data_IF_429114285966
#
_entry.id   IF_429114285966
#
_cell.length_a   1.000
_cell.length_b   1.000
_cell.length_c   1.000
_cell.angle_alpha   90.00
_cell.angle_beta   90.00
_cell.angle_gamma   90.00
#
_symmetry.space_group_name_H-M   'P 1'
#
loop_
_entity.id
_entity.type
_entity.pdbx_description
1 polymer ?
#
# COMPACT_ATOMS: atom_id res chain seq x y z
N UNK A 1 -12.39 15.06 8.85
CA UNK A 1 -10.84 14.39 8.83
C UNK A 1 -10.17 14.57 8.30
N UNK A 2 -8.83 15.22 8.28
CA UNK A 2 -7.96 16.01 7.37
C UNK A 2 -7.42 14.50 6.97
N UNK A 3 -7.19 14.35 5.41
CA UNK A 3 -6.21 13.13 5.11
C UNK A 3 -5.52 12.96 4.64
N UNK A 4 -4.73 12.79 5.52
CA UNK A 4 -3.40 12.59 5.92
C UNK A 4 -2.77 11.82 5.52
N UNK A 5 -3.19 10.61 4.28
CA UNK A 5 -2.46 9.80 3.40
C UNK A 5 -1.52 10.19 2.30
N UNK A 6 -1.19 11.37 2.22
CA UNK A 6 0.02 11.54 1.34
C UNK A 6 0.79 13.01 1.49
N UNK A 7 2.05 12.76 1.76
CA UNK A 7 3.38 13.85 2.03
C UNK A 7 3.82 14.29 0.55
N UNK A 8 3.90 15.12 0.74
CA UNK A 8 4.90 16.08 -0.43
C UNK A 8 6.81 15.53 0.18
N UNK A 9 7.65 16.02 -1.22
CA UNK A 9 8.61 15.90 -0.94
C UNK A 9 9.43 16.65 0.06
N UNK A 10 8.63 18.08 -0.17
CA UNK A 10 9.20 19.19 1.23
C UNK A 10 8.29 18.68 2.52
N UNK A 11 7.23 18.60 2.39
CA UNK A 11 6.87 17.62 3.96
C UNK A 11 8.17 17.09 4.48
N UNK A 12 8.65 15.76 4.13
CA UNK A 12 9.82 14.69 4.30
C UNK A 12 10.84 15.50 4.48
N UNK A 13 11.41 16.23 3.67
CA UNK A 13 12.74 17.13 3.88
C UNK A 13 12.40 17.72 4.93
N UNK A 14 11.64 18.31 4.54
CA UNK A 14 11.69 19.67 6.55
C UNK A 14 11.51 18.23 7.85
N UNK A 15 11.11 17.25 7.59
CA UNK A 15 10.84 16.39 8.71
C UNK A 15 12.49 15.53 8.91
N UNK A 16 12.97 15.40 7.77
CA UNK A 16 14.21 14.81 7.70
C UNK A 16 15.38 15.52 8.40
N UNK A 17 15.47 16.80 7.83
CA UNK A 17 16.37 18.41 8.61
C UNK A 17 15.58 18.29 9.99
N UNK A 18 14.48 18.52 10.90
CA UNK A 18 14.34 18.74 11.99
C UNK A 18 14.09 17.12 12.66
N UNK A 19 14.65 16.01 12.16
CA UNK A 19 13.96 14.74 12.81
C UNK A 19 14.48 14.43 14.42
N UNK A 20 15.16 15.52 14.97
CA UNK A 20 15.05 15.43 16.37
C UNK A 20 13.54 16.24 17.43
N UNK A 21 12.71 16.52 16.27
CA UNK A 21 11.11 17.16 16.34
C UNK A 21 10.09 15.77 16.28
N UNK A 22 10.84 15.22 15.61
CA UNK A 22 9.89 13.64 14.71
C UNK A 22 10.49 12.62 15.13
N UNK A 23 10.30 12.14 16.36
CA UNK A 23 11.14 10.93 16.73
C UNK A 23 10.81 9.53 16.37
N UNK A 24 9.44 9.69 16.35
CA UNK A 24 8.78 8.64 16.12
C UNK A 24 8.25 8.24 14.51
N UNK A 25 9.00 9.27 13.30
CA UNK A 25 9.14 9.47 12.01
C UNK A 25 9.73 7.79 11.50
N UNK A 26 9.16 7.44 10.82
CA UNK A 26 9.97 6.08 10.10
C UNK A 26 9.55 5.95 8.68
N UNK A 27 10.64 5.87 8.24
CA UNK A 27 10.54 6.23 6.39
C UNK A 27 11.01 4.80 6.24
N UNK A 28 10.19 4.09 5.45
CA UNK A 28 10.45 2.74 4.59
C UNK A 28 10.16 2.56 3.16
N UNK A 29 11.41 1.92 2.49
CA UNK A 29 11.87 1.52 1.19
C UNK A 29 11.02 0.06 0.99
N UNK A 30 10.03 0.16 0.63
CA UNK A 30 9.06 -1.27 0.21
C UNK A 30 9.00 -1.85 -0.93
N UNK A 31 10.13 -1.13 -1.75
CA UNK A 31 10.35 -2.09 -3.28
C UNK A 31 10.45 -2.86 -3.50
N UNK A 32 10.17 -3.86 -4.28
CA UNK A 32 9.73 -5.73 -4.47
C UNK A 32 9.70 -5.73 -6.03
N UNK A 33 10.80 -6.47 -6.62
CA UNK A 33 10.84 -6.88 -7.83
C UNK A 33 10.50 -7.95 -7.72
N UNK A 34 10.67 -9.17 -8.99
CA UNK A 34 10.26 -11.20 -9.58
C UNK A 34 12.10 -10.92 -9.75
N UNK A 35 12.88 -10.11 -10.09
CA UNK A 35 13.67 -10.35 -10.87
C UNK A 35 14.88 -9.96 -10.54
N UNK A 36 14.57 -8.92 -9.18
CA UNK A 36 16.02 -7.87 -8.71
C UNK A 36 15.89 -8.37 -7.17
N UNK A 37 17.04 -8.03 -6.55
CA UNK A 37 17.32 -7.98 -5.16
C UNK A 37 16.68 -6.12 -5.18
N UNK A 38 15.72 -5.91 -4.58
CA UNK A 38 15.63 -4.53 -4.19
C UNK A 38 16.21 -4.35 -3.05
N UNK A 39 17.22 -4.91 -2.05
CA UNK A 39 18.05 -4.61 -1.08
C UNK A 39 19.16 -3.56 -2.03
N UNK A 40 19.59 -4.46 -2.85
CA UNK A 40 21.06 -3.89 -3.30
C UNK A 40 20.93 -2.45 -3.80
N UNK A 41 19.34 -2.13 -4.51
CA UNK A 41 19.41 -1.20 -5.31
C UNK A 41 19.07 -0.11 -4.45
N UNK A 42 18.01 -0.45 -2.53
CA UNK A 42 17.91 0.60 -1.78
C UNK A 42 19.63 0.66 -1.40
N UNK A 43 20.27 -0.23 -1.02
CA UNK A 43 21.85 0.23 -0.56
C UNK A 43 22.72 1.00 -1.48
N UNK A 44 22.47 1.77 -2.69
CA UNK A 44 23.29 2.40 -3.88
C UNK A 44 22.22 3.40 -3.33
N UNK A 45 20.95 3.84 -3.19
CA UNK A 45 20.72 5.27 -3.07
C UNK A 45 19.15 4.57 -2.54
N UNK A 46 18.95 5.91 -1.48
CA UNK A 46 17.75 5.43 -0.70
C UNK A 46 17.52 7.16 0.22
N UNK A 47 15.96 7.11 0.41
CA UNK A 47 15.87 8.74 1.46
C UNK A 47 16.75 8.43 2.73
N UNK A 48 17.35 9.25 2.70
CA UNK A 48 18.37 9.31 3.89
C UNK A 48 17.53 9.05 5.56
N UNK A 49 17.90 8.24 6.16
CA UNK A 49 17.37 7.21 7.02
C UNK A 49 16.16 6.92 6.91
N UNK A 50 15.84 6.24 5.94
CA UNK A 50 15.26 5.93 5.68
C UNK A 50 15.56 3.79 6.42
N UNK A 51 14.30 3.20 5.84
CA UNK A 51 14.98 1.68 6.40
C UNK A 51 14.40 1.03 4.97
N UNK A 52 14.99 -0.49 4.81
CA UNK A 52 14.58 -1.16 3.72
C UNK A 52 13.78 -2.03 4.33
N UNK A 53 12.16 -2.53 4.02
CA UNK A 53 11.01 -3.30 4.40
C UNK A 53 10.63 -4.33 3.13
N UNK A 54 10.69 -5.22 2.90
CA UNK A 54 10.42 -6.29 1.95
C UNK A 54 9.06 -7.03 2.49
N UNK A 55 7.80 -6.51 2.23
CA UNK A 55 6.84 -6.60 2.23
C UNK A 55 6.19 -8.07 1.63
N UNK A 56 7.14 -8.73 0.85
CA UNK A 56 6.94 -9.72 0.23
C UNK A 56 8.02 -10.72 1.05
N UNK A 57 8.58 -10.60 1.56
CA UNK A 57 9.89 -11.73 2.25
C UNK A 57 8.83 -12.08 3.68
N UNK A 58 7.96 -13.31 3.52
CA UNK A 58 7.82 -14.23 4.12
C UNK A 58 7.78 -15.72 3.49
N UNK A 59 7.65 -16.77 4.85
CA UNK A 59 7.10 -17.91 3.97
C UNK A 59 5.55 -18.23 3.54
N UNK A 60 5.21 -18.24 2.15
CA UNK A 60 4.11 -17.97 1.89
C UNK A 60 3.08 -19.59 3.02
N UNK A 61 1.72 -18.55 2.59
CA UNK A 61 0.50 -19.59 2.75
C UNK A 61 0.30 -20.10 1.85
N UNK A 62 -0.16 -21.50 1.37
CA UNK A 62 -0.40 -22.44 -0.20
C UNK A 62 -1.90 -20.98 -1.14
N UNK A 63 -2.60 -20.09 -0.41
CA UNK A 63 -3.15 -19.40 -0.85
C UNK A 63 -2.46 -18.21 -2.15
N UNK A 64 -2.05 -19.25 -2.99
CA UNK A 64 -1.97 -17.96 -4.32
C UNK A 64 -3.31 -17.00 -5.00
N UNK A 65 -2.77 -16.13 -5.34
CA UNK A 65 -1.23 -15.49 -5.34
C UNK A 65 -1.10 -13.97 -4.50
N UNK A 66 0.29 -14.04 -3.75
CA UNK A 66 0.85 -13.24 -3.22
C UNK A 66 0.14 -12.83 -1.78
N UNK A 67 0.39 -13.72 -1.11
CA UNK A 67 1.18 -13.84 0.06
C UNK A 67 0.54 -12.29 0.94
N UNK A 68 -0.70 -12.91 2.29
CA UNK A 68 -0.63 -12.34 3.12
C UNK A 68 0.62 -12.17 4.27
N UNK A 69 1.60 -11.89 4.99
CA UNK A 69 2.03 -12.63 5.46
C UNK A 69 1.72 -13.20 6.90
N UNK A 70 2.42 -13.75 7.55
CA UNK A 70 1.95 -14.25 8.99
C UNK A 70 1.72 -12.62 10.04
N UNK A 71 0.70 -12.73 10.50
CA UNK A 71 0.73 -11.52 11.62
C UNK A 71 1.79 -11.23 12.49
N UNK A 72 2.22 -12.73 13.00
CA UNK A 72 3.35 -12.48 14.22
C UNK A 72 4.75 -12.03 12.98
N UNK A 73 4.63 -13.44 11.95
CA UNK A 73 6.18 -12.73 11.38
C UNK A 73 6.32 -11.46 11.00
N UNK A 74 4.97 -10.65 10.66
CA UNK A 74 5.27 -9.03 9.83
C UNK A 74 5.22 -8.68 11.39
N UNK A 75 4.68 -8.97 12.12
CA UNK A 75 5.09 -7.96 13.28
C UNK A 75 6.30 -7.41 14.03
N UNK A 76 7.38 -9.48 13.96
CA UNK A 76 8.25 -9.37 14.38
C UNK A 76 9.44 -8.45 13.50
N UNK A 77 9.24 -8.74 11.99
CA UNK A 77 10.13 -7.84 11.43
C UNK A 77 10.23 -6.35 11.64
N UNK A 78 8.80 -6.32 11.26
CA UNK A 78 8.29 -4.55 11.92
C UNK A 78 9.37 -4.03 13.14
N UNK A 79 9.02 -4.93 14.30
CA UNK A 79 9.52 -4.25 15.36
C UNK A 79 10.98 -4.37 15.59
N UNK A 80 11.38 -5.31 14.76
CA UNK A 80 13.26 -5.42 14.25
C UNK A 80 13.78 -4.21 14.20
N UNK A 81 13.14 -3.38 13.38
CA UNK A 81 13.21 -2.09 12.55
C UNK A 81 12.63 -1.00 13.00
N UNK A 82 12.36 -1.41 14.79
CA UNK A 82 11.67 0.06 15.33
C UNK A 82 10.45 0.28 14.96
N UNK A 83 9.29 -0.04 14.41
CA UNK A 83 8.03 0.47 14.26
C UNK A 83 7.42 -0.12 15.21
N UNK A 84 6.69 1.25 15.88
CA UNK A 84 6.09 0.67 17.17
C UNK A 84 4.98 1.76 16.83
N UNK A 85 4.08 1.68 18.16
CA UNK A 85 2.31 1.98 17.98
C UNK A 85 1.97 3.45 17.95
N UNK A 86 3.09 4.29 18.49
CA UNK A 86 2.84 5.33 17.70
C UNK A 86 4.15 6.04 16.82
N UNK A 87 4.85 4.81 15.87
CA UNK A 87 5.43 5.58 14.62
C UNK A 87 4.12 5.90 13.77
N UNK A 88 5.13 7.35 12.88
CA UNK A 88 4.58 7.58 11.97
C UNK A 88 4.78 7.08 10.65
N UNK A 89 4.35 6.30 10.03
CA UNK A 89 5.33 5.70 8.70
C UNK A 89 5.11 6.53 7.49
N UNK A 90 6.28 6.83 6.84
CA UNK A 90 6.12 7.43 5.39
C UNK A 90 6.75 5.77 4.41
N UNK A 91 5.81 5.68 3.68
CA UNK A 91 6.26 4.85 2.65
C UNK A 91 6.13 4.72 1.22
N UNK A 92 7.10 4.54 0.58
CA UNK A 92 7.48 4.81 -0.80
C UNK A 92 8.38 3.29 -1.18
N UNK A 93 8.04 3.32 -2.63
CA UNK A 93 9.03 2.28 -3.61
C UNK A 93 9.16 2.95 -5.02
N UNK A 94 10.64 2.36 -5.20
CA UNK A 94 11.00 1.98 -6.55
C UNK A 94 9.89 1.03 -7.69
N UNK A 95 9.01 1.96 -8.19
CA UNK A 95 8.09 0.52 -8.93
C UNK A 95 8.20 1.00 -10.51
N UNK A 96 8.59 0.21 -11.85
CA UNK A 96 8.55 0.20 -12.62
C UNK A 96 6.71 0.52 -13.23
N UNK A 97 6.13 0.26 -12.48
CA UNK A 97 4.74 0.12 -12.13
C UNK A 97 4.28 1.41 -11.72
N UNK A 98 4.63 2.41 -11.14
CA UNK A 98 3.98 3.48 -10.72
C UNK A 98 4.37 3.24 -9.22
N UNK A 99 4.67 4.24 -8.28
CA UNK A 99 4.87 4.73 -6.70
C UNK A 99 4.04 3.87 -5.73
N UNK A 100 2.91 3.80 -6.47
CA UNK A 100 1.67 3.15 -5.40
C UNK A 100 1.45 1.56 -5.80
N UNK A 101 1.90 1.54 -6.50
CA UNK A 101 1.86 -0.45 -7.00
C UNK A 101 2.84 -1.24 -6.09
N UNK A 102 2.94 -1.21 -5.72
CA UNK A 102 4.14 -1.92 -4.03
C UNK A 102 3.53 -0.99 -2.91
N UNK A 103 3.72 0.49 -3.04
CA UNK A 103 3.82 1.16 -1.71
C UNK A 103 2.08 0.78 -1.26
N UNK A 104 0.82 1.08 -2.36
CA UNK A 104 -0.34 0.33 -1.88
C UNK A 104 -0.35 -0.51 -1.61
N UNK A 105 0.14 -1.90 -1.90
CA UNK A 105 0.37 -2.84 -1.09
C UNK A 105 0.33 -2.88 0.44
N UNK A 106 1.93 -2.18 0.33
CA UNK A 106 2.46 -2.45 1.82
C UNK A 106 1.67 -1.09 2.56
N UNK A 107 0.79 -0.53 2.50
CA UNK A 107 -0.35 0.52 2.44
C UNK A 107 -1.64 -0.26 3.31
N UNK A 108 -2.00 -1.53 2.01
CA UNK A 108 -2.90 -2.25 2.72
C UNK A 108 -2.54 -3.41 3.42
N UNK A 109 -1.38 -3.58 3.55
CA UNK A 109 -0.59 -5.19 4.49
C UNK A 109 -0.70 -4.62 5.70
N UNK A 110 -0.15 -3.20 5.98
CA UNK A 110 -0.20 -2.35 7.57
C UNK A 110 -1.32 -2.33 8.02
N UNK A 111 -2.61 -1.75 7.15
CA UNK A 111 -3.49 -1.75 7.68
C UNK A 111 -4.46 -2.96 8.45
N UNK A 112 -4.00 -3.82 7.16
CA UNK A 112 -5.10 -5.19 7.70
C UNK A 112 -4.25 -5.59 8.59
N UNK A 113 -3.05 -6.00 8.59
CA UNK A 113 -2.20 -6.45 10.31
C UNK A 113 -3.03 -5.61 11.53
N UNK A 114 -2.82 -3.91 11.23
CA UNK A 114 -3.12 -3.22 12.03
C UNK A 114 -4.66 -3.19 12.89
N UNK A 115 -5.42 -4.20 12.13
CA UNK A 115 -7.16 -3.96 12.50
C UNK A 115 -7.33 -5.29 13.02
N UNK A 116 -5.95 -6.35 13.30
CA UNK A 116 -6.48 -7.69 13.41
C UNK A 116 -6.12 -7.53 15.28
N UNK A 117 -5.69 -6.46 15.54
CA UNK A 117 -5.19 -6.11 16.96
C UNK A 117 -5.59 -4.73 17.78
N UNK A 118 -5.95 -4.80 18.80
CA UNK A 118 -6.34 -3.64 20.13
C UNK A 118 -5.06 -2.81 20.14
N UNK A 119 -3.92 -3.27 20.01
CA UNK A 119 -2.99 -2.70 20.59
C UNK A 119 -1.91 -2.35 19.71
N UNK A 120 -1.63 -2.68 18.16
CA UNK A 120 -0.91 -1.91 17.50
C UNK A 120 -1.64 -0.97 16.56
N UNK A 121 -2.13 0.15 17.09
CA UNK A 121 -2.20 1.58 16.44
C UNK A 121 -1.30 2.09 15.92
N UNK A 122 -0.71 1.76 15.33
CA UNK A 122 0.42 2.90 14.11
C UNK A 122 -0.45 3.11 13.48
N UNK A 123 -0.54 4.67 13.42
CA UNK A 123 -1.37 5.49 12.80
C UNK A 123 -0.76 5.26 10.90
N UNK A 124 -0.89 4.34 10.19
CA UNK A 124 -0.85 3.92 9.51
C UNK A 124 -1.69 5.36 8.16
N UNK A 125 -2.35 6.35 8.69
CA UNK A 125 -2.28 7.49 8.59
C UNK A 125 -1.67 8.52 8.03
N UNK A 126 -0.42 8.15 7.68
CA UNK A 126 1.07 8.47 7.67
C UNK A 126 1.12 7.87 6.45
N UNK A 127 0.85 8.97 5.01
CA UNK A 127 1.34 9.66 4.33
C UNK A 127 2.11 8.77 3.23
N UNK A 128 1.89 8.24 2.09
CA UNK A 128 2.37 7.52 1.13
C UNK A 128 3.41 8.68 -0.14
N UNK A 129 4.24 8.71 -0.72
CA UNK A 129 4.37 9.48 -1.21
C UNK A 129 3.71 8.82 -3.08
N UNK A 130 2.60 10.35 -3.45
CA UNK A 130 2.30 10.26 -4.38
C UNK A 130 2.43 11.98 -5.36
N UNK A 131 2.46 12.15 -6.56
CA UNK A 131 1.94 13.71 -7.07
C UNK A 131 0.81 13.19 -7.83
N UNK A 132 0.44 13.71 -6.99
CA UNK A 132 -1.37 12.95 -7.46
C UNK A 132 -2.16 13.08 -8.80
N UNK A 133 -1.73 14.15 -9.64
CA UNK A 133 -1.37 14.81 -10.51
C UNK A 133 -1.46 13.78 -12.20
N UNK A 134 -0.96 12.83 -12.19
CA UNK A 134 -1.10 11.90 -12.84
C UNK A 134 -1.32 10.15 -12.82
N UNK A 135 -2.90 10.10 -12.57
CA UNK A 135 -3.08 8.42 -11.93
C UNK A 135 -4.22 8.41 -13.54
N UNK A 136 -3.59 7.97 -14.71
CA UNK A 136 -4.44 7.19 -15.70
C UNK A 136 -4.82 5.71 -16.33
N UNK A 137 -5.67 4.97 -15.65
CA UNK A 137 -5.85 4.20 -16.87
C UNK A 137 -7.22 3.03 -16.06
N UNK A 138 -7.36 2.24 -17.59
CA UNK A 138 -8.56 1.96 -17.47
C UNK A 138 -9.21 0.61 -16.01
N UNK A 139 -9.83 0.87 -15.08
CA UNK A 139 -10.70 0.16 -14.39
C UNK A 139 -12.19 -0.82 -15.30
N UNK A 140 -12.46 -1.70 -15.31
CA UNK A 140 -13.79 -2.16 -15.28
C UNK A 140 -14.69 -2.22 -14.28
N UNK A 141 -15.69 -2.23 -14.39
CA UNK A 141 -16.83 -1.79 -13.24
C UNK A 141 -17.67 -2.48 -13.80
N UNK A 142 -18.35 -3.68 -12.13
CA UNK A 142 -19.33 -4.48 -12.22
C UNK A 142 -20.21 -4.06 -11.26
N UNK A 143 -21.32 -2.30 -11.15
CA UNK A 143 -21.92 -2.40 -9.96
C UNK A 143 -20.36 -1.73 -9.09
N UNK A 144 -20.54 -2.15 -7.69
CA UNK A 144 -19.31 -1.99 -7.07
C UNK A 144 -18.36 -3.24 -6.69
N UNK A 145 -18.54 -3.94 -7.95
CA UNK A 145 -17.21 -4.32 -7.96
C UNK A 145 -16.20 -3.98 -8.99
N UNK A 146 -14.71 -3.95 -8.50
CA UNK A 146 -13.86 -3.45 -9.75
C UNK A 146 -12.55 -4.53 -10.12
N UNK A 147 -12.76 -4.41 -11.14
CA UNK A 147 -11.14 -5.06 -11.71
C UNK A 147 -9.94 -4.74 -12.66
N UNK A 148 -9.33 -4.00 -11.61
CA UNK A 148 -7.96 -3.63 -11.36
C UNK A 148 -6.76 -4.35 -12.83
N UNK A 149 -6.94 -5.28 -13.56
CA UNK A 149 -6.16 -6.35 -14.11
C UNK A 149 -5.61 -5.46 -15.23
N UNK A 150 -5.91 -4.29 -15.62
CA UNK A 150 -5.91 -3.24 -17.12
C UNK A 150 -5.28 -2.62 -16.43
N UNK A 151 -4.73 -1.72 -15.72
CA UNK A 151 -4.40 -0.52 -14.72
C UNK A 151 -3.25 -0.27 -14.36
N UNK A 152 -2.21 0.28 -14.93
CA UNK A 152 -1.28 0.90 -14.08
C UNK A 152 -1.15 2.30 -13.99
N UNK A 153 -2.31 2.68 -13.81
CA UNK A 153 -2.86 4.26 -12.73
C UNK A 153 -4.10 4.37 -12.68
N UNK A 154 -4.32 5.34 -11.67
CA UNK A 154 -5.62 4.77 -11.24
C UNK A 154 -6.35 5.96 -11.15
N UNK A 155 -7.32 6.68 -12.13
CA UNK A 155 -8.27 7.93 -12.17
C UNK A 155 -9.47 7.81 -10.98
N UNK A 156 -9.52 8.31 -10.34
CA UNK A 156 -10.97 8.31 -9.44
C UNK A 156 -11.87 9.11 -10.10
N UNK A 157 -12.13 9.96 -11.16
CA UNK A 157 -12.82 10.31 -11.38
C UNK A 157 -13.34 9.17 -12.50
N UNK A 158 -12.63 8.25 -13.18
CA UNK A 158 -12.90 6.94 -13.67
C UNK A 158 -14.33 6.24 -12.49
N UNK A 159 -13.58 6.07 -12.04
CA UNK A 159 -14.57 5.37 -10.86
C UNK A 159 -16.46 5.59 -10.70
N UNK A 160 -15.90 7.03 -10.93
CA UNK A 160 -17.35 7.59 -10.57
C UNK A 160 -17.92 7.97 -11.73
N UNK A 161 -17.67 8.06 -12.85
CA UNK A 161 -18.14 7.80 -14.32
C UNK A 161 -18.41 6.45 -14.36
N UNK A 162 -18.01 5.79 -14.36
CA UNK A 162 -18.21 4.20 -14.16
C UNK A 162 -18.93 3.61 -13.31
N UNK A 163 -19.70 4.38 -12.38
CA UNK A 163 -20.66 4.01 -11.85
C UNK A 163 -20.25 3.39 -9.75
N UNK A 164 -19.21 3.93 -9.80
CA UNK A 164 -18.48 3.30 -8.75
C UNK A 164 -19.48 4.43 -7.43
N UNK A 165 -19.92 4.16 -6.44
CA UNK A 165 -20.64 4.59 -5.30
C UNK A 165 -19.77 5.44 -4.08
N UNK A 166 -19.03 6.13 -3.71
CA UNK A 166 -18.32 5.56 -2.50
C UNK A 166 -18.81 5.80 -1.29
N UNK A 167 -20.65 5.90 -0.87
CA UNK A 167 -21.48 5.77 0.00
C UNK A 167 -21.88 4.22 -0.11
N UNK A 168 -21.49 3.37 -1.33
CA UNK A 168 -21.58 1.83 -1.32
C UNK A 168 -20.92 0.93 -1.01
N UNK A 169 -20.26 0.36 0.01
CA UNK A 169 -19.06 -1.06 0.03
C UNK A 169 -18.54 -1.70 -1.64
N UNK A 170 -17.46 -1.17 -1.39
CA UNK A 170 -16.91 -1.84 -3.16
C UNK A 170 -16.18 -2.91 -2.53
N UNK A 171 -15.91 -3.99 -3.35
CA UNK A 171 -14.62 -4.80 -3.22
C UNK A 171 -13.83 -4.93 -4.47
N UNK A 172 -12.54 -4.56 -4.73
CA UNK A 172 -11.22 -4.17 -5.59
C UNK A 172 -10.81 -5.66 -5.43
N UNK A 173 -10.84 -6.10 -7.31
CA UNK A 173 -9.69 -7.70 -7.01
C UNK A 173 -9.00 -7.30 -8.33
N UNK A 174 -7.36 -8.06 -8.40
CA UNK A 174 -6.71 -8.03 -9.71
C UNK A 174 -6.21 -9.35 -10.16
N UNK A 175 -5.26 -9.81 -10.98
CA UNK A 175 -5.12 -10.96 -11.04
C UNK A 175 -4.64 -11.88 -9.80
N UNK A 176 -3.71 -11.26 -8.73
CA UNK A 176 -3.29 -11.24 -7.67
C UNK A 176 -3.26 -10.47 -6.21
N UNK A 177 -4.10 -9.71 -6.51
CA UNK A 177 -4.23 -8.45 -5.26
C UNK A 177 -3.55 -7.77 -5.21
N UNK A 178 -2.52 -7.14 -5.67
CA UNK A 178 -1.60 -6.36 -5.49
C UNK A 178 -2.27 -4.83 -6.45
N UNK A 179 -2.08 -4.71 -7.50
CA UNK A 179 -2.54 -3.50 -8.34
C UNK A 179 -3.86 -2.68 -7.34
N UNK A 180 -4.52 -4.03 -7.08
CA UNK A 180 -6.22 -3.44 -6.58
C UNK A 180 -5.90 -2.78 -5.29
N UNK A 181 -4.59 -3.08 -4.37
CA UNK A 181 -3.98 -2.15 -3.38
C UNK A 181 -4.77 -0.70 -3.89
N UNK A 182 -3.93 -0.23 -4.59
CA UNK A 182 -4.28 0.90 -4.98
C UNK A 182 -5.56 1.79 -4.62
N UNK A 183 -6.43 0.90 -5.34
CA UNK A 183 -7.98 0.83 -5.73
C UNK A 183 -8.44 1.45 -4.65
N UNK A 184 -8.08 0.76 -3.31
CA UNK A 184 -8.75 0.34 -2.29
C UNK A 184 -8.47 1.84 -1.60
N UNK A 185 -7.03 1.81 -1.59
CA UNK A 185 -6.30 3.54 -1.00
C UNK A 185 -7.39 4.05 -1.89
N UNK A 186 -7.92 4.52 -2.78
CA UNK A 186 -7.82 5.77 -3.82
C UNK A 186 -9.44 5.72 -2.99
N UNK A 187 -10.25 4.92 -2.91
CA UNK A 187 -11.64 4.92 -2.54
C UNK A 187 -11.67 5.31 -1.05
N UNK A 188 -10.76 4.96 -0.45
CA UNK A 188 -10.58 4.97 1.12
C UNK A 188 -10.10 6.25 1.25
N UNK A 189 -9.26 6.77 0.76
CA UNK A 189 -9.09 8.53 0.20
C UNK A 189 -10.26 9.22 0.25
N UNK A 190 -11.19 9.35 -0.93
CA UNK A 190 -12.52 9.85 -0.91
C UNK A 190 -13.04 9.60 -0.05
N UNK A 191 -12.82 8.86 1.15
CA UNK A 191 -13.92 8.25 2.13
C UNK A 191 -14.98 7.43 1.95
N UNK A 192 -15.07 6.47 0.90
CA UNK A 192 -15.50 5.89 0.36
C UNK A 192 -15.32 3.93 0.82
N UNK A 193 -15.98 3.55 1.42
CA UNK A 193 -15.68 1.80 2.08
C UNK A 193 -15.15 0.84 0.59
N UNK A 194 -14.06 0.43 0.82
CA UNK A 194 -13.35 -0.38 -0.04
C UNK A 194 -13.29 -1.68 0.89
N UNK A 195 -13.09 -3.11 0.01
CA UNK A 195 -12.40 -4.55 0.62
C UNK A 195 -11.46 -4.56 -0.61
N UNK A 196 -10.87 -5.22 -0.54
CA UNK A 196 -9.86 -5.95 -1.53
C UNK A 196 -9.90 -7.27 -1.28
N UNK A 197 -10.64 -7.94 -2.54
CA UNK A 197 -10.34 -9.89 -2.86
C UNK A 197 -9.17 -10.01 -3.19
N UNK A 198 -8.13 -10.47 -2.53
CA UNK A 198 -6.80 -10.40 -2.13
C UNK A 198 -6.10 -11.74 -2.90
N UNK A 199 -6.99 -12.96 -2.81
CA UNK A 199 -6.39 -14.11 -3.73
C UNK A 199 -7.12 -13.82 -5.06
N UNK A 200 -7.70 -12.98 -5.80
CA UNK A 200 -7.83 -12.21 -7.23
C UNK A 200 -8.29 -13.28 -8.39
N UNK A 201 -8.52 -13.19 -9.18
CA UNK A 201 -8.49 -13.75 -10.62
C UNK A 201 -7.97 -14.95 -10.99
N UNK A 202 -7.30 -14.90 -10.47
CA UNK A 202 -6.13 -16.50 -10.34
C UNK A 202 -6.58 -17.13 -9.26
N UNK A 203 -6.89 -17.23 -7.81
CA UNK A 203 -7.65 -17.77 -7.12
C UNK A 203 -8.81 -18.13 -7.37
N UNK A 204 -9.87 -17.43 -8.48
CA UNK A 204 -11.50 -17.50 -8.28
C UNK A 204 -11.18 -18.36 -9.62
N UNK A 205 -10.40 -18.54 -10.66
CA UNK A 205 -10.44 -19.27 -11.77
C UNK A 205 -10.01 -20.50 -11.18
N UNK A 206 -9.57 -21.00 -10.25
CA UNK A 206 -8.94 -22.36 -9.60
C UNK A 206 -9.98 -22.96 -8.83
N UNK A 207 -10.99 -22.24 -8.23
CA UNK A 207 -12.03 -22.37 -7.46
C UNK A 207 -13.60 -22.80 -7.91
N UNK A 208 -13.23 -22.31 -8.99
CA UNK A 208 -14.43 -22.19 -9.87
C UNK A 208 -14.36 -23.10 -11.73
#
# INVERSE_FOLDING_TARGET
MSNDMFVSCQWLKNRIANRHLFQNLVILDVSWASDKNMEDEFLREHIPGAQFFNIMDDNHTDMYPRNLPSVENFQSRARAIGINNDSHLVLYSKSQHGGLFVSGRAWWTFSLISLEIGEFSTNVRGNLRVEFDEMVQIVKTHGQIIDSRASDKLNLKVLTEKGVNLNQPTVCYCNSGMSSCSVVMAITYCGGQARLYSGGYNEWKRKT
#
